data_IF_589339756751
#
_entry.id   IF_589339756751
#
_cell.length_a   1.000
_cell.length_b   1.000
_cell.length_c   1.000
_cell.angle_alpha   90.00
_cell.angle_beta   90.00
_cell.angle_gamma   90.00
#
_symmetry.space_group_name_H-M   'P 1'
#
loop_
_entity.id
_entity.type
_entity.pdbx_description
1 polymer ?
#
# COMPACT_ATOMS: atom_id res chain seq x y z
N UNK A 1 -5.10 32.68 17.55
CA UNK A 1 -4.83 32.49 15.81
C UNK A 1 -3.70 32.19 15.74
N UNK A 2 -2.66 32.65 15.72
CA UNK A 2 -1.20 32.77 16.06
C UNK A 2 -0.71 31.42 16.35
N UNK A 3 -1.54 31.04 17.71
CA UNK A 3 -0.79 29.20 18.35
C UNK A 3 -1.31 28.34 17.34
N UNK A 4 -2.44 28.38 17.16
CA UNK A 4 -3.22 27.27 16.31
C UNK A 4 -2.69 27.00 15.34
N UNK A 5 -2.67 28.28 14.55
CA UNK A 5 -1.84 28.31 13.00
C UNK A 5 -0.03 27.18 13.21
N UNK A 6 0.63 27.87 14.36
CA UNK A 6 2.19 27.39 14.41
C UNK A 6 2.27 25.77 15.02
N UNK A 7 1.02 25.09 15.47
CA UNK A 7 0.63 23.82 15.80
C UNK A 7 0.64 23.06 14.67
N UNK A 8 -0.79 23.89 14.10
CA UNK A 8 -0.56 23.32 12.78
C UNK A 8 0.57 22.82 11.79
N UNK A 9 1.18 23.97 11.21
CA UNK A 9 2.40 24.12 10.69
C UNK A 9 3.71 22.86 11.15
N UNK A 10 3.27 23.02 12.49
CA UNK A 10 4.28 21.84 13.31
C UNK A 10 3.74 20.66 13.18
N UNK A 11 2.73 20.16 13.16
CA UNK A 11 2.13 18.84 12.59
C UNK A 11 2.62 18.43 11.63
N UNK A 12 1.57 19.52 10.36
CA UNK A 12 1.91 19.06 9.61
C UNK A 12 3.64 18.69 9.12
N UNK A 13 4.49 19.50 9.39
CA UNK A 13 5.87 19.31 9.19
C UNK A 13 6.47 17.98 9.75
N UNK A 14 5.86 17.62 10.85
CA UNK A 14 5.89 16.98 11.97
C UNK A 14 5.68 15.30 11.53
N UNK A 15 4.92 15.50 10.35
CA UNK A 15 3.83 13.91 9.66
C UNK A 15 4.74 14.02 8.19
N UNK A 16 5.33 15.05 8.01
CA UNK A 16 5.97 14.93 6.41
C UNK A 16 7.28 13.92 6.48
N UNK A 17 7.94 13.56 7.94
CA UNK A 17 8.70 12.72 7.92
C UNK A 17 8.59 11.15 8.29
N UNK A 18 6.97 11.20 7.99
CA UNK A 18 6.78 9.73 8.23
C UNK A 18 6.91 8.80 6.77
N UNK A 19 7.84 8.28 7.09
CA UNK A 19 7.73 7.02 5.96
C UNK A 19 6.52 6.11 4.91
N UNK A 20 6.08 5.92 4.00
CA UNK A 20 4.56 5.15 3.82
C UNK A 20 4.90 3.82 3.37
N UNK A 21 3.88 3.09 3.75
CA UNK A 21 4.20 1.86 3.44
C UNK A 21 2.67 1.27 3.01
N UNK A 22 2.44 1.86 1.72
CA UNK A 22 0.46 1.92 1.38
C UNK A 22 0.74 0.14 -0.05
N UNK A 23 1.99 0.12 -0.27
CA UNK A 23 2.63 -0.58 -1.37
C UNK A 23 3.45 -2.15 -0.81
N UNK A 24 2.89 -3.49 -0.62
CA UNK A 24 3.89 -4.51 -1.04
C UNK A 24 5.10 -4.43 -1.46
N UNK A 25 6.38 -4.42 -0.86
CA UNK A 25 7.91 -4.29 -1.59
C UNK A 25 8.05 -5.30 -2.63
N UNK A 26 8.08 -5.40 -3.84
CA UNK A 26 8.62 -6.49 -4.73
C UNK A 26 10.04 -6.91 -4.17
N UNK A 27 10.76 -5.93 -3.89
CA UNK A 27 12.31 -6.37 -3.31
C UNK A 27 11.88 -6.19 -1.42
N UNK A 28 11.98 -6.86 -0.29
CA UNK A 28 11.93 -6.47 1.04
C UNK A 28 13.91 -7.26 1.54
N UNK A 29 14.04 -6.64 2.83
CA UNK A 29 15.30 -6.71 3.02
C UNK A 29 14.87 -6.75 4.77
N UNK A 30 15.67 -7.54 5.40
CA UNK A 30 15.26 -7.86 6.65
C UNK A 30 16.73 -7.94 7.11
N UNK A 31 17.30 -7.39 8.13
CA UNK A 31 18.75 -7.44 8.66
C UNK A 31 18.85 -8.12 9.72
N UNK A 32 19.11 -9.41 9.70
CA UNK A 32 19.04 -10.24 10.98
C UNK A 32 20.68 -10.55 12.24
N UNK A 33 20.53 -10.74 13.14
CA UNK A 33 21.58 -10.46 13.79
C UNK A 33 21.92 -12.06 14.33
N UNK A 34 23.16 -12.72 13.93
CA UNK A 34 23.39 -14.30 14.36
C UNK A 34 24.20 -14.48 15.57
N UNK A 35 23.63 -14.90 15.94
CA UNK A 35 24.40 -15.80 17.25
C UNK A 35 24.14 -17.31 17.54
N UNK A 36 25.35 -17.61 18.30
CA UNK A 36 25.46 -18.95 18.51
C UNK A 36 24.32 -19.44 19.26
N UNK A 37 24.44 -20.93 18.73
CA UNK A 37 23.64 -21.63 18.84
C UNK A 37 22.13 -21.38 18.49
N UNK A 38 21.90 -20.18 18.37
CA UNK A 38 20.53 -19.96 18.01
C UNK A 38 20.02 -19.77 16.35
N UNK A 39 19.05 -20.27 16.13
CA UNK A 39 18.59 -19.86 14.55
C UNK A 39 16.97 -18.98 14.78
N UNK A 40 17.44 -18.37 13.34
CA UNK A 40 16.71 -17.36 12.98
C UNK A 40 15.82 -17.64 12.18
N UNK A 41 14.20 -17.42 12.14
CA UNK A 41 13.67 -17.30 11.29
C UNK A 41 13.04 -16.13 10.61
N UNK A 42 12.76 -15.72 9.58
CA UNK A 42 12.12 -14.43 8.88
C UNK A 42 11.18 -14.76 7.78
N UNK A 43 9.95 -14.57 7.98
CA UNK A 43 9.21 -14.38 7.06
C UNK A 43 8.35 -13.21 5.87
N UNK A 44 8.73 -13.64 4.70
CA UNK A 44 8.41 -12.43 3.93
C UNK A 44 7.02 -13.04 3.31
N UNK A 45 6.06 -11.95 3.44
CA UNK A 45 4.85 -12.66 2.92
C UNK A 45 4.49 -11.87 1.92
N UNK A 46 4.34 -12.45 0.45
CA UNK A 46 4.22 -11.72 -0.43
C UNK A 46 2.92 -12.32 -1.48
N UNK A 47 1.96 -11.98 -2.21
CA UNK A 47 0.44 -12.24 -3.50
C UNK A 47 1.54 -12.18 -4.13
N UNK A 48 1.43 -13.27 -4.66
CA UNK A 48 1.82 -13.52 -6.26
C UNK A 48 1.40 -14.03 -7.19
N UNK A 49 1.55 -14.06 -8.48
CA UNK A 49 0.54 -14.46 -10.19
C UNK A 49 1.53 -15.93 -9.83
N UNK A 50 0.92 -16.40 -11.11
CA UNK A 50 1.45 -17.77 -11.19
C UNK A 50 3.01 -17.46 -12.41
N UNK A 51 3.70 -17.72 -12.35
CA UNK A 51 4.96 -17.98 -12.93
C UNK A 51 5.69 -16.63 -12.23
N UNK A 52 5.30 -16.13 -11.00
CA UNK A 52 6.38 -15.56 -10.18
C UNK A 52 7.37 -15.86 -9.90
N UNK A 53 8.51 -15.56 -10.12
CA UNK A 53 9.73 -16.23 -9.84
C UNK A 53 10.14 -15.25 -8.68
N UNK A 54 11.04 -16.07 -7.67
CA UNK A 54 11.43 -15.50 -6.40
C UNK A 54 13.14 -15.95 -6.43
N UNK A 55 13.77 -14.75 -6.20
CA UNK A 55 15.09 -14.83 -6.18
C UNK A 55 15.44 -14.32 -4.65
N UNK A 56 16.28 -15.31 -4.16
CA UNK A 56 16.96 -15.11 -2.69
C UNK A 56 18.11 -14.65 -2.34
N UNK A 57 18.81 -13.61 -1.86
CA UNK A 57 20.36 -13.36 -1.85
C UNK A 57 20.28 -12.92 -0.45
N UNK A 58 21.76 -13.30 0.14
CA UNK A 58 22.24 -12.44 1.19
C UNK A 58 23.27 -11.64 1.26
N UNK A 59 23.25 -10.66 2.01
CA UNK A 59 24.01 -9.44 2.03
C UNK A 59 25.06 -9.20 3.17
N UNK A 60 26.70 -9.48 3.21
CA UNK A 60 27.36 -9.57 4.40
C UNK A 60 28.28 -8.65 4.68
N UNK A 61 27.96 -7.27 5.35
CA UNK A 61 28.81 -6.28 6.10
C UNK A 61 30.22 -7.36 6.07
N UNK A 62 31.29 -6.28 5.03
CA UNK A 62 32.36 -6.71 4.95
C UNK A 62 33.67 -7.42 6.31
N UNK A 63 34.23 -8.48 5.48
CA UNK A 63 35.12 -9.29 6.35
C UNK A 63 35.07 -10.30 7.53
N UNK A 64 33.63 -10.10 8.04
CA UNK A 64 33.39 -11.11 8.75
C UNK A 64 33.67 -12.90 8.52
N UNK A 65 34.68 -13.85 9.33
CA UNK A 65 34.72 -15.08 9.40
C UNK A 65 33.35 -15.50 9.49
N UNK A 66 32.38 -15.50 9.24
CA UNK A 66 30.96 -15.69 9.56
C UNK A 66 30.52 -17.06 8.32
N UNK A 67 30.75 -18.18 8.78
CA UNK A 67 29.87 -19.15 8.27
C UNK A 67 28.57 -19.85 8.80
N UNK A 68 27.27 -19.70 8.13
CA UNK A 68 26.20 -19.78 7.96
C UNK A 68 25.08 -20.86 7.72
N UNK A 69 24.52 -21.65 7.98
CA UNK A 69 23.40 -22.49 6.92
C UNK A 69 22.54 -22.13 6.81
N UNK A 70 21.52 -22.06 5.44
CA UNK A 70 20.27 -21.62 5.27
C UNK A 70 19.48 -22.69 4.93
N UNK A 71 18.73 -22.52 5.50
CA UNK A 71 16.97 -23.38 4.65
C UNK A 71 16.06 -22.15 4.65
N UNK A 72 15.17 -22.60 3.33
CA UNK A 72 14.26 -21.65 3.29
C UNK A 72 12.97 -22.76 2.77
N UNK A 73 11.35 -22.02 3.55
CA UNK A 73 10.67 -22.76 2.82
C UNK A 73 9.75 -21.88 2.31
N UNK A 74 8.81 -21.79 1.48
CA UNK A 74 8.15 -21.24 0.54
C UNK A 74 6.48 -22.23 0.77
N UNK A 75 5.31 -21.53 0.80
CA UNK A 75 4.17 -22.05 1.45
C UNK A 75 3.05 -21.66 0.56
N UNK A 76 2.26 -21.73 -0.01
CA UNK A 76 1.12 -20.84 -0.67
C UNK A 76 0.08 -20.52 0.48
N UNK A 77 -0.69 -19.59 1.03
CA UNK A 77 -2.07 -19.83 1.69
C UNK A 77 -3.18 -18.87 0.92
N UNK A 78 -4.53 -19.35 1.12
CA UNK A 78 -5.97 -18.87 0.32
C UNK A 78 -6.32 -17.71 1.22
N UNK A 79 -5.61 -17.19 2.97
CA UNK A 79 -5.96 -16.28 3.37
C UNK A 79 -4.81 -15.42 3.82
N UNK A 80 -4.99 -14.25 3.59
CA UNK A 80 -3.86 -13.51 4.33
C UNK A 80 -3.30 -13.35 6.05
N UNK A 81 -4.73 -13.50 6.55
CA UNK A 81 -5.01 -13.42 8.13
C UNK A 81 -4.10 -14.21 8.55
N UNK A 82 -3.64 -15.25 8.30
CA UNK A 82 -2.76 -16.57 8.48
C UNK A 82 -1.73 -15.87 8.80
N UNK A 83 -1.22 -14.70 8.60
CA UNK A 83 0.26 -14.24 8.44
C UNK A 83 0.26 -12.95 8.87
N UNK A 84 -0.71 -11.84 8.58
CA UNK A 84 -0.64 -10.55 8.59
C UNK A 84 -1.16 -10.22 10.43
N UNK A 85 -2.19 -10.84 10.61
CA UNK A 85 -2.93 -10.86 12.02
C UNK A 85 -1.72 -10.56 13.24
N UNK A 86 -0.81 -10.94 12.95
CA UNK A 86 0.30 -11.51 14.26
C UNK A 86 0.89 -9.81 14.73
N UNK A 87 0.34 -9.66 15.79
CA UNK A 87 0.99 -8.46 16.57
C UNK A 87 2.11 -8.60 17.57
N UNK A 88 1.66 -9.94 18.04
CA UNK A 88 2.99 -10.32 19.15
C UNK A 88 4.24 -11.12 18.35
N UNK A 89 5.79 -10.48 18.76
CA UNK A 89 6.44 -11.39 18.20
C UNK A 89 7.01 -12.29 18.44
N UNK A 90 6.52 -13.09 19.99
CA UNK A 90 6.71 -14.84 20.37
C UNK A 90 6.23 -15.43 19.52
N UNK A 91 4.53 -14.96 19.03
CA UNK A 91 3.67 -15.87 18.56
C UNK A 91 3.96 -15.97 17.07
N UNK A 92 4.57 -14.77 16.52
CA UNK A 92 5.44 -14.80 15.18
C UNK A 92 6.35 -15.94 14.79
N UNK A 93 7.20 -16.05 15.81
CA UNK A 93 8.15 -17.14 15.80
C UNK A 93 7.43 -18.69 15.62
N UNK A 94 6.33 -18.72 16.77
CA UNK A 94 6.11 -20.24 16.74
C UNK A 94 5.15 -20.45 15.65
N UNK A 95 4.87 -19.53 14.93
CA UNK A 95 3.81 -19.13 13.77
C UNK A 95 4.57 -19.94 12.52
N UNK A 96 5.89 -19.30 12.81
CA UNK A 96 6.81 -19.58 11.76
C UNK A 96 7.58 -20.55 11.79
N UNK A 97 8.07 -20.99 12.61
CA UNK A 97 7.93 -22.48 12.98
C UNK A 97 7.44 -23.36 12.71
N UNK A 98 6.21 -23.32 13.09
CA UNK A 98 4.81 -24.30 12.43
C UNK A 98 5.09 -24.44 10.86
N UNK A 99 4.84 -23.37 10.43
CA UNK A 99 5.03 -23.44 9.21
C UNK A 99 5.91 -23.30 8.23
N UNK A 100 7.18 -23.77 8.70
CA UNK A 100 8.33 -24.31 8.14
C UNK A 100 9.08 -25.58 8.34
N UNK A 101 8.23 -26.40 9.43
CA UNK A 101 8.24 -27.54 10.13
C UNK A 101 7.10 -28.65 9.19
N UNK A 102 6.06 -27.99 9.40
CA UNK A 102 5.11 -28.86 8.60
C UNK A 102 4.43 -28.39 7.60
N UNK A 103 5.01 -29.26 6.98
CA UNK A 103 3.98 -29.35 5.20
C UNK A 103 3.24 -29.61 5.17
N UNK A 104 2.53 -30.36 6.01
CA UNK A 104 1.06 -31.57 5.93
C UNK A 104 0.09 -30.78 6.58
N UNK A 105 0.43 -29.60 7.91
CA UNK A 105 -0.45 -29.17 8.74
C UNK A 105 -0.83 -28.05 8.17
N UNK A 106 -2.26 -27.73 8.85
CA UNK A 106 -2.99 -26.90 8.44
C UNK A 106 -3.78 -26.17 9.72
N UNK A 107 -4.09 -25.07 10.30
CA UNK A 107 -4.65 -24.67 11.35
C UNK A 107 -5.81 -24.87 11.24
N UNK A 108 -6.80 -25.28 12.07
CA UNK A 108 -8.12 -25.73 12.29
C UNK A 108 -8.75 -24.47 12.03
N UNK A 109 -8.20 -23.45 11.67
CA UNK A 109 -9.45 -22.13 11.45
C UNK A 109 -9.27 -21.84 10.50
N UNK A 110 -9.21 -22.64 9.49
CA UNK A 110 -8.68 -21.96 7.88
C UNK A 110 -8.46 -23.40 6.48
N UNK A 111 -9.45 -23.20 6.13
CA UNK A 111 -10.04 -24.46 5.23
C UNK A 111 -8.87 -24.47 3.39
N UNK A 112 -8.59 -25.30 2.81
CA UNK A 112 -7.80 -25.35 1.80
C UNK A 112 -7.97 -26.39 0.71
N UNK A 113 -8.24 -25.95 -0.47
CA UNK A 113 -8.32 -27.01 -1.41
C UNK A 113 -7.29 -27.55 -2.03
N UNK A 114 -6.07 -26.87 -2.05
CA UNK A 114 -4.59 -27.05 -2.65
C UNK A 114 -3.72 -26.24 -1.62
N UNK A 115 -2.44 -26.60 -1.25
CA UNK A 115 -1.75 -26.04 -0.81
C UNK A 115 -0.13 -26.26 -1.82
N UNK A 116 0.47 -25.28 -2.14
CA UNK A 116 1.98 -25.28 -2.30
C UNK A 116 3.12 -25.38 -1.13
N UNK A 117 3.60 -26.07 -1.17
CA UNK A 117 4.84 -26.38 -0.02
C UNK A 117 6.42 -26.61 -0.91
N UNK A 118 7.35 -25.98 -0.51
CA UNK A 118 8.56 -26.67 -1.11
C UNK A 118 9.77 -26.08 0.55
N UNK A 119 10.39 -26.89 0.47
CA UNK A 119 11.34 -26.62 1.50
C UNK A 119 12.99 -27.18 0.72
N UNK A 120 13.88 -26.00 1.09
CA UNK A 120 14.94 -26.86 0.01
C UNK A 120 15.99 -26.97 1.18
N UNK A 121 17.05 -27.81 0.61
CA UNK A 121 18.05 -28.31 1.18
C UNK A 121 18.92 -27.31 1.67
N UNK A 122 19.48 -27.73 2.98
CA UNK A 122 20.21 -27.00 3.93
C UNK A 122 21.65 -26.94 3.00
N UNK A 123 21.69 -25.37 2.69
CA UNK A 123 23.46 -24.72 2.07
C UNK A 123 24.33 -23.69 3.17
N UNK A 124 25.36 -24.23 3.35
CA UNK A 124 26.24 -23.32 3.96
C UNK A 124 27.03 -22.74 3.24
N UNK A 125 26.81 -21.31 3.76
CA UNK A 125 27.92 -20.26 3.15
C UNK A 125 28.30 -19.02 3.85
N UNK A 126 29.45 -18.65 3.42
CA UNK A 126 30.63 -18.35 3.89
C UNK A 126 30.96 -16.83 3.51
N UNK A 127 30.77 -15.51 4.74
CA UNK A 127 31.00 -14.08 4.40
C UNK A 127 32.32 -13.74 3.85
N UNK A 128 33.31 -14.76 4.22
CA UNK A 128 34.87 -14.21 3.77
C UNK A 128 34.88 -14.34 2.17
N UNK A 129 34.22 -15.59 1.61
CA UNK A 129 34.42 -15.47 0.24
C UNK A 129 33.50 -15.34 -0.62
N UNK A 130 32.49 -14.36 0.15
CA UNK A 130 31.01 -13.57 -1.22
C UNK A 130 32.32 -12.28 -1.03
N UNK A 131 31.82 -11.89 -2.09
CA UNK A 131 32.32 -10.26 -1.83
C UNK A 131 30.83 -9.49 -2.26
N UNK A 132 30.61 -9.70 -0.80
CA UNK A 132 29.23 -8.66 -0.47
C UNK A 132 28.17 -9.55 -0.80
N UNK A 133 27.70 -9.60 -1.93
CA UNK A 133 26.19 -10.68 -2.01
C UNK A 133 26.15 -11.91 -2.29
N UNK A 134 25.64 -12.50 -1.84
CA UNK A 134 25.13 -14.25 -2.17
C UNK A 134 24.37 -14.62 -2.50
N UNK A 135 24.00 -15.00 -3.53
CA UNK A 135 22.89 -15.74 -4.15
C UNK A 135 22.59 -16.90 -3.46
N UNK A 136 20.99 -17.24 -3.81
CA UNK A 136 20.71 -19.10 -3.61
C UNK A 136 20.84 -19.41 -4.96
N UNK A 137 21.50 -20.00 -5.08
CA UNK A 137 21.53 -21.28 -6.74
C UNK A 137 20.72 -22.17 -6.42
N UNK A 138 19.56 -22.72 -7.25
CA UNK A 138 18.69 -24.17 -7.66
C UNK A 138 19.81 -24.66 -7.53
N UNK A 139 19.63 -26.22 -7.32
CA UNK A 139 20.29 -27.27 -7.20
C UNK A 139 20.78 -27.90 -8.77
N UNK A 140 19.72 -27.32 -9.66
CA UNK A 140 20.89 -27.58 -10.95
C UNK A 140 20.45 -26.01 -11.47
N UNK A 141 21.94 -25.62 -11.83
CA UNK A 141 22.34 -24.66 -12.53
C UNK A 141 21.22 -24.07 -13.68
N UNK A 142 20.90 -22.95 -13.56
CA UNK A 142 20.10 -21.66 -14.43
C UNK A 142 18.70 -22.77 -14.92
N UNK A 143 17.84 -23.55 -13.81
CA UNK A 143 16.74 -24.39 -14.03
C UNK A 143 15.92 -23.88 -12.49
N UNK A 144 15.15 -22.94 -12.21
CA UNK A 144 14.61 -22.12 -10.82
C UNK A 144 13.53 -23.98 -10.76
N UNK A 145 13.82 -24.25 -9.53
CA UNK A 145 13.04 -25.45 -8.61
C UNK A 145 11.57 -25.23 -8.96
N UNK A 146 10.69 -26.08 -9.71
CA UNK A 146 9.50 -26.20 -10.28
C UNK A 146 8.41 -26.78 -9.11
N UNK A 147 7.97 -25.64 -8.11
CA UNK A 147 7.10 -26.02 -7.13
C UNK A 147 5.49 -26.78 -7.79
N UNK A 148 4.93 -28.02 -7.11
CA UNK A 148 3.76 -28.65 -7.73
C UNK A 148 2.68 -28.16 -6.63
N UNK A 149 1.47 -28.05 -6.99
CA UNK A 149 0.61 -27.87 -6.06
C UNK A 149 -0.33 -29.07 -5.66
N UNK A 150 -0.49 -29.43 -4.07
CA UNK A 150 -0.51 -30.35 -3.87
C UNK A 150 -2.26 -30.71 -3.10
N UNK A 151 -2.78 -31.45 -3.37
CA UNK A 151 -4.39 -31.23 -2.86
C UNK A 151 -4.33 -31.99 -1.83
N UNK A 152 -5.28 -30.95 -1.00
CA UNK A 152 -5.19 -31.18 0.47
C UNK A 152 -6.00 -32.45 1.29
N UNK A 153 -5.99 -33.71 0.38
CA UNK A 153 -6.11 -34.56 0.73
C UNK A 153 -4.93 -35.24 1.37
N UNK A 154 -5.37 -35.46 2.88
CA UNK A 154 -4.28 -36.05 3.93
C UNK A 154 -3.82 -35.09 4.78
N UNK A 155 -4.14 -33.64 4.47
CA UNK A 155 -3.84 -32.61 5.60
C UNK A 155 -4.66 -32.79 7.07
N UNK A 156 -3.48 -32.81 7.98
CA UNK A 156 -4.33 -32.85 9.35
C UNK A 156 -4.53 -31.34 9.80
N UNK A 157 -6.21 -30.88 10.24
CA UNK A 157 -6.06 -30.08 10.88
C UNK A 157 -5.46 -30.20 12.11
N UNK A 158 -4.56 -29.48 12.37
CA UNK A 158 -4.18 -28.67 14.00
C UNK A 158 -5.31 -27.96 14.70
N UNK A 159 -5.05 -28.57 16.07
CA UNK A 159 -5.94 -27.75 16.91
C UNK A 159 -5.01 -27.34 17.90
N UNK A 160 -5.47 -25.96 18.09
CA UNK A 160 -4.50 -25.59 19.34
C UNK A 160 -6.28 -25.51 20.26
N UNK A 161 -5.97 -25.89 21.97
CA UNK A 161 -7.04 -25.99 22.10
C UNK A 161 -7.74 -24.89 23.04
N UNK A 162 -7.83 -23.54 22.28
CA UNK A 162 -8.48 -22.70 22.74
C UNK A 162 -9.18 -21.73 21.31
N UNK A 163 -10.09 -21.97 21.10
CA UNK A 163 -10.96 -21.36 19.80
C UNK A 163 -11.74 -20.52 19.96
N UNK A 164 -11.55 -19.43 19.07
CA UNK A 164 -12.68 -18.64 19.17
C UNK A 164 -12.32 -17.94 17.81
N UNK A 165 -13.93 -18.54 17.48
CA UNK A 165 -14.13 -18.61 15.17
C UNK A 165 -14.99 -17.00 15.71
N UNK A 166 -13.57 -15.86 14.07
CA UNK A 166 -14.56 -15.34 13.64
C UNK A 166 -15.42 -15.87 11.87
N UNK A 167 -16.53 -14.94 11.81
CA UNK A 167 -17.19 -15.06 10.62
C UNK A 167 -16.25 -14.45 9.52
N UNK A 168 -16.45 -15.16 8.21
CA UNK A 168 -15.90 -14.58 6.75
C UNK A 168 -17.32 -13.59 6.09
N UNK A 169 -16.95 -12.96 5.30
CA UNK A 169 -17.74 -12.39 4.34
C UNK A 169 -16.63 -12.72 2.85
N UNK A 170 -17.70 -12.87 1.73
CA UNK A 170 -17.74 -13.09 0.61
C UNK A 170 -17.13 -12.32 -0.86
N UNK A 171 -17.16 -12.28 -1.91
CA UNK A 171 -16.34 -11.64 -3.23
C UNK A 171 -15.94 -12.50 -4.14
N UNK A 172 -16.20 -12.73 -5.46
CA UNK A 172 -16.23 -13.08 -6.29
C UNK A 172 -15.56 -12.97 -8.04
N UNK A 173 -15.07 -13.87 -8.39
CA UNK A 173 -14.37 -13.87 -9.54
C UNK A 173 -13.29 -12.74 -10.36
N UNK A 174 -12.79 -12.93 -11.41
CA UNK A 174 -12.88 -14.17 -12.50
C UNK A 174 -11.69 -13.57 -13.51
N UNK A 175 -11.42 -14.13 -14.44
CA UNK A 175 -9.98 -14.99 -15.10
C UNK A 175 -9.97 -13.85 -16.52
N UNK A 176 -9.05 -13.39 -16.69
CA UNK A 176 -8.55 -13.30 -18.08
C UNK A 176 -6.95 -12.78 -18.88
N UNK A 177 -6.95 -13.56 -20.18
CA UNK A 177 -5.71 -14.18 -20.61
C UNK A 177 -5.43 -13.07 -21.46
N UNK A 178 -4.08 -12.35 -21.15
CA UNK A 178 -3.04 -12.13 -22.36
C UNK A 178 -1.73 -12.31 -22.31
N UNK A 179 -1.11 -12.73 -23.02
CA UNK A 179 -0.53 -12.49 -24.35
C UNK A 179 0.25 -11.10 -23.96
N UNK A 180 1.27 -10.74 -23.46
CA UNK A 180 2.91 -10.20 -23.88
C UNK A 180 3.86 -10.17 -22.70
N UNK A 181 5.35 -10.92 -23.23
CA UNK A 181 5.96 -11.16 -23.00
C UNK A 181 6.73 -9.93 -22.45
N UNK A 182 7.05 -9.71 -21.06
CA UNK A 182 7.47 -7.99 -21.12
C UNK A 182 8.91 -8.36 -20.08
N UNK A 183 9.90 -7.93 -21.69
CA UNK A 183 11.18 -7.97 -21.04
C UNK A 183 11.37 -6.41 -21.08
N UNK A 184 11.69 -5.83 -20.31
CA UNK A 184 12.86 -4.69 -20.19
C UNK A 184 14.01 -4.80 -18.82
N UNK A 185 15.20 -4.22 -19.72
CA UNK A 185 16.38 -4.15 -19.50
C UNK A 185 16.30 -3.12 -17.66
N UNK A 186 17.27 -4.08 -16.93
CA UNK A 186 18.38 -3.82 -16.33
C UNK A 186 19.12 -4.97 -16.47
N UNK A 187 20.62 -4.19 -16.45
CA UNK A 187 22.08 -5.54 -16.21
C UNK A 187 22.25 -6.34 -15.19
N UNK A 188 21.10 -6.30 -14.32
CA UNK A 188 21.35 -7.44 -13.06
C UNK A 188 21.18 -8.80 -13.62
N UNK A 189 21.88 -9.94 -13.57
CA UNK A 189 21.60 -10.70 -14.10
C UNK A 189 20.53 -11.89 -13.02
N UNK A 190 19.62 -12.31 -13.49
CA UNK A 190 18.78 -12.27 -12.25
C UNK A 190 18.85 -13.47 -12.51
N UNK A 191 18.70 -14.49 -11.54
CA UNK A 191 18.88 -15.44 -10.97
C UNK A 191 17.62 -16.43 -10.03
N UNK A 192 16.48 -16.94 -10.99
CA UNK A 192 15.48 -17.44 -9.59
C UNK A 192 15.95 -18.56 -9.23
N UNK A 193 15.48 -18.54 -7.76
CA UNK A 193 15.58 -19.83 -6.73
C UNK A 193 14.50 -21.02 -7.62
N UNK A 194 13.34 -20.24 -7.15
CA UNK A 194 12.03 -20.89 -7.28
C UNK A 194 11.05 -20.04 -8.22
N UNK A 195 10.30 -21.09 -8.92
CA UNK A 195 9.35 -20.44 -10.24
C UNK A 195 7.83 -21.41 -8.81
N UNK A 196 7.01 -20.24 -8.99
CA UNK A 196 5.63 -20.51 -8.02
C UNK A 196 4.67 -20.85 -9.49
N UNK A 197 3.75 -21.83 -9.60
CA UNK A 197 2.84 -22.71 -9.73
C UNK A 197 1.37 -21.97 -9.69
N UNK A 198 1.22 -21.42 -9.17
CA UNK A 198 -0.24 -20.56 -9.22
C UNK A 198 -0.45 -19.35 -8.22
N UNK A 199 -1.79 -18.80 -8.17
CA UNK A 199 -2.15 -17.23 -8.00
C UNK A 199 -2.55 -17.79 -6.71
N UNK A 200 -1.84 -17.25 -5.83
CA UNK A 200 -1.35 -17.31 -4.57
C UNK A 200 -0.88 -16.33 -3.30
N UNK A 201 -1.11 -15.92 -2.01
CA UNK A 201 -0.61 -15.09 -1.12
C UNK A 201 0.62 -16.45 -0.63
N UNK A 202 1.62 -16.07 -0.59
CA UNK A 202 2.90 -17.12 -0.48
C UNK A 202 4.06 -16.12 0.71
N UNK A 203 3.98 -16.97 1.63
CA UNK A 203 5.43 -16.70 2.71
C UNK A 203 6.73 -17.41 2.32
N UNK A 204 7.24 -16.70 2.13
CA UNK A 204 9.05 -17.38 2.18
C UNK A 204 9.27 -17.14 3.60
N UNK A 205 9.73 -18.59 4.23
CA UNK A 205 9.97 -18.29 5.46
C UNK A 205 11.82 -19.19 5.41
N UNK A 206 12.53 -18.18 5.95
CA UNK A 206 14.00 -18.26 5.85
C UNK A 206 14.32 -18.27 6.95
N UNK A 207 15.26 -19.29 7.33
CA UNK A 207 15.69 -20.67 8.56
C UNK A 207 17.23 -20.15 8.43
N UNK A 208 18.03 -19.27 8.86
CA UNK A 208 19.53 -19.09 9.44
C UNK A 208 20.00 -19.61 10.45
N UNK A 209 21.39 -19.92 10.56
CA UNK A 209 21.66 -20.99 11.54
C UNK A 209 23.13 -20.77 11.43
N UNK A 210 24.09 -20.08 12.74
CA UNK A 210 25.11 -20.05 12.58
C UNK A 210 25.77 -21.46 12.83
N UNK A 211 27.20 -22.21 12.02
CA UNK A 211 27.95 -22.84 11.81
C UNK A 211 28.60 -23.15 13.26
N UNK A 212 28.57 -24.31 13.95
CA UNK A 212 29.39 -24.31 15.36
C UNK A 212 30.75 -23.91 15.18
N UNK A 213 31.59 -23.59 14.04
CA UNK A 213 32.80 -23.27 13.21
C UNK A 213 33.33 -21.87 13.70
N UNK A 214 32.36 -20.95 13.18
CA UNK A 214 32.43 -19.94 13.48
C UNK A 214 32.52 -19.21 15.11
N UNK A 215 32.84 -17.84 15.26
CA UNK A 215 33.14 -17.65 16.52
C UNK A 215 32.86 -16.29 16.71
N UNK A 216 32.21 -15.69 16.20
CA UNK A 216 31.94 -14.54 15.60
C UNK A 216 30.45 -14.01 15.34
N UNK A 217 29.78 -13.21 16.12
CA UNK A 217 28.47 -12.61 15.71
C UNK A 217 28.58 -11.76 14.61
N UNK A 218 27.37 -11.74 13.74
CA UNK A 218 27.40 -10.64 12.62
C UNK A 218 25.71 -10.49 12.20
N UNK A 219 25.57 -9.65 11.97
CA UNK A 219 24.45 -8.88 10.98
C UNK A 219 24.68 -9.78 9.51
N UNK A 220 23.63 -10.39 9.01
CA UNK A 220 23.58 -10.88 7.69
C UNK A 220 22.08 -9.94 7.15
N UNK A 221 21.83 -9.35 5.79
CA UNK A 221 21.02 -8.94 5.19
C UNK A 221 19.94 -10.00 4.38
N UNK A 222 19.22 -10.48 4.64
CA UNK A 222 17.93 -11.48 3.99
C UNK A 222 17.44 -10.29 2.74
N UNK A 223 17.88 -10.68 1.55
CA UNK A 223 17.27 -10.15 0.33
C UNK A 223 16.26 -10.84 -0.49
N UNK A 224 15.11 -10.67 -0.42
CA UNK A 224 13.70 -11.30 -1.38
C UNK A 224 13.75 -10.40 -2.39
N UNK A 225 13.89 -11.03 -3.72
CA UNK A 225 12.95 -9.97 -4.74
C UNK A 225 11.88 -10.87 -5.76
N UNK A 226 10.87 -10.67 -5.75
CA UNK A 226 9.67 -11.44 -6.07
C UNK A 226 9.47 -10.38 -7.20
N UNK A 227 9.63 -10.99 -8.52
CA UNK A 227 9.26 -11.03 -10.09
C UNK A 227 8.13 -11.80 -10.41
N UNK A 228 6.89 -10.96 -10.60
CA UNK A 228 6.05 -10.96 -11.46
C UNK A 228 6.28 -11.24 -12.79
N UNK A 229 4.98 -12.11 -14.21
CA UNK A 229 5.53 -11.91 -15.13
C UNK A 229 5.28 -10.56 -16.30
N UNK A 230 4.08 -9.71 -15.43
CA UNK A 230 4.48 -8.60 -15.80
C UNK A 230 5.54 -7.48 -15.30
N UNK A 231 5.94 -7.79 -14.03
CA UNK A 231 7.00 -6.57 -13.20
C UNK A 231 7.37 -6.40 -11.76
N UNK A 232 7.92 -6.48 -10.91
CA UNK A 232 7.57 -6.89 -9.71
C UNK A 232 6.55 -6.29 -9.04
N UNK A 233 5.47 -5.91 -9.63
CA UNK A 233 4.54 -5.51 -8.51
C UNK A 233 3.68 -7.18 -7.99
N UNK A 234 2.89 -6.92 -6.92
CA UNK A 234 2.07 -7.91 -6.21
C UNK A 234 0.94 -8.20 -6.92
N UNK A 235 0.59 -9.25 -6.95
CA UNK A 235 -0.65 -9.73 -7.58
C UNK A 235 -1.91 -8.72 -7.41
N UNK A 236 -2.31 -8.83 -5.96
CA UNK A 236 -3.26 -7.42 -5.55
C UNK A 236 -2.98 -6.25 -5.96
N UNK A 237 -1.92 -5.45 -6.39
CA UNK A 237 -1.93 -4.27 -6.35
C UNK A 237 -1.26 -3.71 -8.08
N UNK A 238 -1.38 -5.31 -8.96
CA UNK A 238 -1.43 -5.05 -10.38
C UNK A 238 -2.68 -4.51 -11.23
N UNK A 239 -3.67 -4.62 -10.93
CA UNK A 239 -5.19 -4.43 -11.40
C UNK A 239 -5.45 -2.81 -11.12
N UNK A 240 -4.60 -2.16 -9.99
CA UNK A 240 -4.65 -1.15 -9.46
C UNK A 240 -3.65 0.20 -10.55
N UNK A 241 -2.58 -0.76 -10.88
CA UNK A 241 -2.00 0.37 -11.95
C UNK A 241 -2.81 0.12 -13.07
N UNK A 242 -3.14 -0.50 -13.55
CA UNK A 242 -4.37 -0.25 -15.14
C UNK A 242 -5.33 1.00 -14.57
N UNK A 243 -6.01 0.43 -13.43
CA UNK A 243 -7.31 1.58 -13.15
C UNK A 243 -7.01 2.51 -12.97
N UNK A 244 -5.36 3.41 -12.43
CA UNK A 244 -4.84 4.40 -12.21
C UNK A 244 -4.71 4.91 -13.04
N UNK A 245 -4.12 4.27 -14.59
CA UNK A 245 -3.77 4.75 -15.67
C UNK A 245 -4.81 5.03 -16.41
N UNK A 246 -5.92 4.53 -16.53
CA UNK A 246 -7.19 4.64 -17.01
C UNK A 246 -8.18 5.97 -16.47
N UNK A 247 -8.28 6.24 -15.71
CA UNK A 247 -8.66 7.35 -14.80
C UNK A 247 -7.94 8.54 -14.94
N UNK A 248 -6.62 8.32 -15.21
CA UNK A 248 -5.28 9.39 -15.38
C UNK A 248 -6.23 9.90 -16.77
N UNK A 249 -6.46 9.03 -17.59
CA UNK A 249 -6.29 9.48 -19.31
C UNK A 249 -7.76 10.09 -18.79
N UNK A 250 -8.75 9.10 -18.67
CA UNK A 250 -10.21 9.91 -18.30
C UNK A 250 -10.33 11.63 -17.58
N UNK A 251 -9.59 11.64 -16.66
CA UNK A 251 -9.41 12.77 -15.59
C UNK A 251 -8.82 13.93 -17.13
N UNK A 252 -7.54 13.53 -17.64
CA UNK A 252 -7.37 14.32 -18.79
C UNK A 252 -7.94 14.96 -19.76
N UNK A 253 -8.88 13.94 -20.57
CA UNK A 253 -9.66 14.25 -21.18
C UNK A 253 -10.54 15.26 -20.52
N UNK A 254 -11.44 15.07 -19.65
CA UNK A 254 -11.92 16.12 -18.84
C UNK A 254 -11.53 17.13 -18.39
N UNK A 255 -9.91 17.53 -18.58
CA UNK A 255 -9.49 18.91 -18.10
C UNK A 255 -9.03 19.46 -19.57
N UNK A 256 -8.80 18.90 -20.52
CA UNK A 256 -8.72 19.61 -21.68
C UNK A 256 -10.27 20.32 -22.23
N UNK A 257 -11.18 19.10 -22.10
CA UNK A 257 -12.74 19.74 -22.58
C UNK A 257 -12.82 20.87 -21.99
N UNK A 258 -12.62 20.68 -20.66
CA UNK A 258 -13.11 21.97 -19.57
C UNK A 258 -11.90 23.08 -19.70
N UNK A 259 -10.94 22.99 -20.25
CA UNK A 259 -10.01 23.73 -20.47
C UNK A 259 -10.46 24.83 -21.51
N UNK A 260 -10.69 23.91 -22.82
CA UNK A 260 -11.48 24.67 -23.93
C UNK A 260 -12.49 25.19 -23.53
N UNK A 261 -13.72 24.93 -22.88
CA UNK A 261 -15.11 25.37 -22.62
C UNK A 261 -14.53 27.17 -22.06
N UNK A 262 -13.81 27.07 -21.32
CA UNK A 262 -12.83 28.22 -20.43
C UNK A 262 -12.23 28.73 -21.14
N UNK A 263 -11.46 28.33 -22.42
CA UNK A 263 -10.79 29.28 -22.98
C UNK A 263 -12.10 30.05 -24.29
N UNK A 264 -13.14 29.38 -25.00
CA UNK A 264 -14.47 29.70 -25.77
C UNK A 264 -15.35 30.54 -25.24
N UNK A 265 -15.27 30.42 -24.07
CA UNK A 265 -16.68 31.03 -22.94
C UNK A 265 -15.98 32.47 -22.01
N UNK A 266 -14.22 32.85 -21.97
CA UNK A 266 -13.71 33.43 -21.26
C UNK A 266 -14.21 34.68 -20.70
N UNK A 267 -15.05 35.20 -21.65
CA UNK A 267 -15.66 36.57 -21.03
C UNK A 267 -16.97 36.34 -20.53
N UNK A 268 -17.78 35.23 -20.27
CA UNK A 268 -19.30 34.77 -19.62
C UNK A 268 -18.60 34.03 -18.21
N UNK A 269 -17.35 33.44 -17.93
CA UNK A 269 -16.93 33.00 -17.05
C UNK A 269 -17.40 33.76 -15.17
N UNK A 270 -18.05 32.62 -14.74
CA UNK A 270 -18.32 33.12 -12.91
C UNK A 270 -16.78 32.43 -12.41
N UNK A 271 -16.13 33.05 -11.36
CA UNK A 271 -15.28 33.01 -10.61
C UNK A 271 -15.50 31.11 -10.20
N UNK A 272 -17.04 30.61 -9.67
CA UNK A 272 -16.70 29.38 -9.83
C UNK A 272 -16.44 28.37 -10.71
N UNK A 273 -16.35 28.49 -11.56
CA UNK A 273 -15.93 27.63 -12.74
C UNK A 273 -14.52 27.64 -12.75
N UNK A 274 -14.09 28.30 -12.74
CA UNK A 274 -12.59 28.27 -12.23
C UNK A 274 -11.91 27.35 -11.30
N UNK A 275 -12.96 27.50 -10.02
CA UNK A 275 -12.97 26.21 -9.20
C UNK A 275 -13.24 25.19 -9.72
N UNK A 276 -14.09 24.84 -10.72
CA UNK A 276 -14.64 23.44 -10.99
C UNK A 276 -13.15 23.19 -11.86
N UNK A 277 -12.67 23.54 -12.41
CA UNK A 277 -11.18 23.65 -13.12
C UNK A 277 -10.22 22.94 -12.56
N UNK A 278 -9.90 23.95 -11.41
CA UNK A 278 -8.86 23.32 -10.48
C UNK A 278 -9.24 22.50 -9.61
N UNK A 279 -10.09 21.59 -9.41
CA UNK A 279 -10.35 20.50 -8.81
C UNK A 279 -10.36 19.65 -9.93
N UNK A 280 -10.93 19.55 -10.82
CA UNK A 280 -10.53 19.16 -12.27
C UNK A 280 -9.10 18.44 -12.55
N UNK A 281 -8.18 19.62 -12.42
CA UNK A 281 -6.88 19.27 -12.32
C UNK A 281 -6.35 18.35 -11.45
N UNK A 282 -6.99 18.51 -10.23
CA UNK A 282 -6.15 18.28 -8.91
C UNK A 282 -6.31 16.65 -9.21
N UNK A 283 -8.11 16.49 -9.63
CA UNK A 283 -7.80 14.80 -9.64
C UNK A 283 -6.94 14.30 -10.63
N UNK A 284 -6.89 14.86 -11.64
CA UNK A 284 -5.76 14.52 -12.42
C UNK A 284 -4.02 14.33 -11.92
N UNK A 285 -3.70 15.00 -11.20
CA UNK A 285 -2.78 15.21 -10.50
C UNK A 285 -2.60 14.00 -9.61
N UNK A 286 -3.91 14.14 -8.90
CA UNK A 286 -3.60 12.93 -7.51
C UNK A 286 -3.39 11.74 -8.30
N UNK A 287 -4.04 11.38 -9.67
CA UNK A 287 -4.02 10.23 -10.38
C UNK A 287 -2.70 9.99 -11.20
N UNK A 288 -2.08 11.06 -11.55
CA UNK A 288 -1.15 11.16 -11.97
C UNK A 288 0.35 10.45 -10.92
N UNK A 289 -0.12 11.17 -9.56
CA UNK A 289 1.05 10.76 -8.91
C UNK A 289 0.55 9.15 -8.24
N UNK A 290 0.11 8.52 -8.39
CA UNK A 290 -0.71 7.00 -7.60
C UNK A 290 0.30 6.04 -8.94
N UNK A 291 -0.66 6.46 -10.61
CA UNK A 291 0.34 5.79 -11.67
C UNK A 291 1.60 6.09 -11.53
N UNK A 292 2.49 7.31 -11.14
CA UNK A 292 3.90 6.96 -10.87
C UNK A 292 4.32 6.47 -10.46
N UNK A 293 4.00 6.14 -8.82
CA UNK A 293 4.26 5.35 -8.05
C UNK A 293 3.91 3.74 -8.17
N UNK A 294 3.14 2.85 -9.07
CA UNK A 294 3.06 1.81 -8.96
C UNK A 294 3.66 1.34 -10.80
N UNK A 295 3.94 2.48 -11.12
CA UNK A 295 4.92 2.63 -12.33
C UNK A 295 5.98 2.08 -11.99
N UNK A 296 6.88 3.04 -10.76
CA UNK A 296 8.02 2.79 -10.36
C UNK A 296 8.13 1.16 -9.65
N UNK A 297 6.71 1.34 -8.51
CA UNK A 297 7.06 -0.07 -7.70
C UNK A 297 7.39 -1.37 -9.49
N UNK A 298 6.65 -1.48 -10.57
CA UNK A 298 6.24 -2.46 -11.01
C UNK A 298 7.68 -2.58 -11.62
N UNK A 299 8.98 -1.66 -12.33
CA UNK A 299 10.04 -0.99 -12.74
C UNK A 299 11.04 -1.42 -11.68
N UNK A 300 10.87 -0.86 -10.54
CA UNK A 300 12.57 -0.73 -9.75
C UNK A 300 11.81 -1.96 -8.76
N UNK A 301 11.04 -2.48 -8.40
CA UNK A 301 10.62 -3.28 -7.16
C UNK A 301 10.46 -2.71 -6.20
N UNK A 302 11.12 -0.84 -5.85
CA UNK A 302 10.76 -0.49 -4.33
C UNK A 302 10.18 0.43 -4.64
N UNK A 303 9.63 1.28 -3.99
CA UNK A 303 9.21 2.48 -3.77
C UNK A 303 9.93 3.57 -3.16
N UNK A 304 9.56 4.67 -4.04
CA UNK A 304 9.85 6.29 -3.94
C UNK A 304 9.42 6.97 -2.76
N UNK A 305 10.20 6.93 -1.84
CA UNK A 305 9.67 7.86 -0.34
C UNK A 305 9.13 8.87 -0.84
N UNK A 306 7.68 9.30 0.00
CA UNK A 306 7.10 10.62 -0.44
C UNK A 306 6.23 10.89 -1.31
N UNK A 307 6.47 10.12 -2.37
CA UNK A 307 5.18 9.73 -3.56
C UNK A 307 4.08 10.02 -2.85
N UNK A 308 3.50 8.67 -2.27
CA UNK A 308 2.37 8.03 -2.04
C UNK A 308 2.02 9.81 -0.50
N UNK A 309 2.97 10.08 -0.38
CA UNK A 309 2.44 11.22 0.92
C UNK A 309 1.46 12.06 0.12
N UNK A 310 2.44 13.00 -1.05
CA UNK A 310 2.13 13.66 -1.57
C UNK A 310 0.75 13.32 -2.36
N UNK A 311 0.61 12.39 -3.17
CA UNK A 311 -0.69 11.62 -3.47
C UNK A 311 -1.70 11.65 -2.58
N UNK A 312 -2.10 11.35 -1.45
CA UNK A 312 -2.72 11.68 -0.09
C UNK A 312 -2.88 13.49 0.07
N UNK A 313 -1.88 13.95 0.39
CA UNK A 313 -2.07 15.40 0.29
C UNK A 313 -2.63 15.84 -0.90
N UNK A 314 -2.62 15.62 -2.02
CA UNK A 314 -3.10 16.49 -2.83
C UNK A 314 -4.65 15.58 -3.09
N UNK A 315 -5.01 14.75 -2.63
CA UNK A 315 -6.22 14.27 -2.38
C UNK A 315 -6.83 15.13 -1.37
N UNK A 316 -6.76 14.65 -0.25
CA UNK A 316 -7.32 16.03 1.07
C UNK A 316 -7.36 17.46 0.25
N UNK A 317 -6.42 17.80 -0.34
CA UNK A 317 -6.76 19.52 -0.62
C UNK A 317 -7.65 19.21 -1.85
N UNK A 318 -8.20 18.27 -2.80
CA UNK A 318 -8.93 17.87 -3.68
C UNK A 318 -9.90 17.86 -3.15
N UNK A 319 -10.61 17.15 -1.81
CA UNK A 319 -11.81 16.83 -1.03
C UNK A 319 -11.94 17.94 -0.74
N UNK A 320 -10.70 18.77 0.16
CA UNK A 320 -11.37 20.28 0.83
C UNK A 320 -11.84 21.23 -0.52
N UNK A 321 -11.30 21.25 -1.70
CA UNK A 321 -11.73 22.20 -2.33
C UNK A 321 -13.13 21.76 -3.01
N UNK A 322 -13.27 20.35 -2.83
CA UNK A 322 -14.63 20.20 -3.29
C UNK A 322 -15.59 20.53 -2.28
N UNK A 323 -15.45 20.42 -0.98
CA UNK A 323 -16.23 20.60 -0.33
C UNK A 323 -16.53 22.50 -0.42
N UNK A 324 -15.59 22.86 0.29
CA UNK A 324 -15.57 24.35 0.23
C UNK A 324 -16.66 24.89 -0.94
N UNK A 325 -16.40 24.18 -2.50
CA UNK A 325 -17.07 24.61 -3.27
C UNK A 325 -18.57 24.47 -3.37
N UNK A 326 -18.78 23.53 -2.78
CA UNK A 326 -20.04 23.41 -2.93
C UNK A 326 -20.82 23.70 -1.43
N UNK A 327 -20.03 24.61 -0.55
CA UNK A 327 -21.02 25.29 0.26
C UNK A 327 -20.98 26.79 -0.11
N UNK A 328 -20.05 26.92 -0.83
CA UNK A 328 -20.20 28.40 -1.75
C UNK A 328 -21.23 28.70 -2.35
N UNK A 329 -21.80 27.47 -3.38
CA UNK A 329 -22.51 27.15 -3.73
C UNK A 329 -23.91 27.36 -3.18
N UNK A 330 -23.83 26.42 -2.21
CA UNK A 330 -25.05 26.20 -1.67
C UNK A 330 -25.55 28.19 -1.01
N UNK A 331 -25.10 28.39 -0.51
CA UNK A 331 -24.90 29.73 0.15
C UNK A 331 -25.32 30.90 -1.38
N UNK A 332 -25.52 30.02 -2.37
CA UNK A 332 -25.85 30.83 -3.72
C UNK A 332 -25.02 32.11 -4.31
N UNK A 333 -23.80 31.54 -3.94
CA UNK A 333 -22.39 33.02 -4.92
C UNK A 333 -22.59 32.69 -6.19
N UNK A 334 -22.47 33.72 -6.57
CA UNK A 334 -22.89 33.87 -8.11
C UNK A 334 -24.13 34.01 -8.73
N UNK A 335 -25.08 33.19 -8.28
CA UNK A 335 -27.07 33.57 -8.21
C UNK A 335 -27.64 34.74 -7.49
N UNK A 336 -27.50 34.52 -6.11
CA UNK A 336 -27.96 35.18 -5.35
C UNK A 336 -27.41 36.32 -4.97
N UNK A 337 -26.17 35.98 -4.37
CA UNK A 337 -25.63 37.55 -4.00
C UNK A 337 -24.02 37.23 -4.81
N UNK A 338 -23.60 38.36 -5.66
CA UNK A 338 -22.95 38.92 -6.17
C UNK A 338 -21.06 39.15 -5.44
N UNK A 339 -21.14 39.03 -3.74
CA UNK A 339 -20.10 39.39 -3.62
C UNK A 339 -19.92 38.34 -1.94
N UNK A 340 -19.69 37.29 -1.77
CA UNK A 340 -19.18 36.76 -0.59
C UNK A 340 -18.08 37.56 0.29
N UNK A 341 -18.67 38.39 1.31
CA UNK A 341 -18.02 39.21 2.39
C UNK A 341 -17.38 38.35 3.12
N UNK A 342 -17.73 38.93 4.47
CA UNK A 342 -17.06 37.94 5.49
C UNK A 342 -17.15 36.47 5.57
N UNK A 343 -18.35 35.98 4.73
CA UNK A 343 -18.67 34.56 4.47
C UNK A 343 -17.52 34.11 3.88
N UNK A 344 -17.26 34.74 2.93
CA UNK A 344 -16.01 33.89 2.25
C UNK A 344 -14.40 33.32 3.14
N UNK A 345 -14.46 34.23 4.13
CA UNK A 345 -13.45 33.79 4.87
C UNK A 345 -13.99 33.10 6.19
N UNK A 346 -14.92 33.04 6.66
CA UNK A 346 -15.80 31.66 7.05
C UNK A 346 -15.62 30.28 6.66
N UNK A 347 -16.11 30.39 5.52
CA UNK A 347 -15.79 28.97 4.51
C UNK A 347 -14.12 28.58 4.16
N UNK A 348 -13.60 29.69 3.99
CA UNK A 348 -11.93 29.45 3.87
C UNK A 348 -11.51 28.97 5.25
N UNK A 349 -11.81 29.10 6.54
CA UNK A 349 -11.43 28.76 7.61
C UNK A 349 -11.87 27.55 7.87
N UNK A 350 -13.43 27.16 8.10
CA UNK A 350 -13.71 25.52 7.90
C UNK A 350 -13.28 24.64 7.29
N UNK A 351 -12.50 25.27 5.49
CA UNK A 351 -11.73 24.52 4.58
C UNK A 351 -10.76 24.43 4.92
N UNK A 352 -10.14 25.24 5.77
CA UNK A 352 -9.23 24.83 6.65
C UNK A 352 -8.25 24.09 7.48
N UNK A 353 -9.57 24.28 8.71
CA UNK A 353 -9.70 23.08 9.34
C UNK A 353 -9.82 22.07 8.96
N UNK A 354 -10.86 21.39 8.11
CA UNK A 354 -11.12 20.40 7.50
C UNK A 354 -10.29 20.08 6.69
N UNK A 355 -9.06 20.97 5.83
CA UNK A 355 -7.98 20.14 5.14
C UNK A 355 -6.83 19.89 6.33
N UNK A 356 -6.77 20.57 7.55
CA UNK A 356 -5.41 19.92 8.53
C UNK A 356 -6.00 18.52 9.06
N UNK A 357 -7.33 18.53 9.38
CA UNK A 357 -7.57 17.07 10.05
C UNK A 357 -7.74 15.67 9.17
N UNK A 358 -8.04 16.22 7.31
CA UNK A 358 -8.10 15.09 6.55
C UNK A 358 -6.51 15.03 6.46
N UNK A 359 -5.18 16.03 6.39
CA UNK A 359 -4.05 15.77 5.89
C UNK A 359 -3.42 14.52 6.90
N UNK A 360 -4.17 15.25 8.05
CA UNK A 360 -3.31 14.26 9.38
C UNK A 360 -3.83 12.56 9.28
N UNK A 361 -5.20 12.64 8.92
CA UNK A 361 -5.83 11.13 8.62
C UNK A 361 -5.30 10.39 7.55
N UNK A 362 -5.50 11.19 6.82
CA UNK A 362 -4.68 10.55 5.32
C UNK A 362 -3.31 9.85 5.45
N UNK A 363 -2.27 11.00 6.28
CA UNK A 363 -1.20 10.62 5.82
C UNK A 363 -0.42 9.69 7.45
N UNK A 364 -1.78 9.96 8.34
CA UNK A 364 -1.98 8.56 9.47
C UNK A 364 -1.70 7.51 8.39
N UNK A 365 -2.86 7.32 7.66
CA UNK A 365 -3.10 5.83 7.01
C UNK A 365 -2.11 5.09 6.14
N UNK A 366 -1.09 5.75 5.62
CA UNK A 366 0.09 6.04 4.89
C UNK A 366 1.26 5.12 5.44
N UNK A 367 1.46 6.15 7.26
CA UNK A 367 2.77 5.48 7.74
C UNK A 367 3.05 4.39 8.20
N UNK A 368 4.21 3.70 7.92
CA UNK A 368 5.04 2.44 8.43
C UNK A 368 4.69 2.38 9.83
N UNK A 369 4.99 2.97 10.50
CA UNK A 369 4.41 2.84 12.51
C UNK A 369 3.24 2.96 12.67
N UNK A 370 2.68 1.31 12.41
CA UNK A 370 1.70 1.01 12.73
C UNK A 370 0.83 1.54 14.18
N UNK A 371 1.33 1.15 14.99
CA UNK A 371 0.81 1.55 16.64
C UNK A 371 0.77 2.84 16.67
N UNK A 372 1.59 3.85 16.11
CA UNK A 372 1.34 5.19 16.28
C UNK A 372 0.48 5.56 15.37
N UNK A 373 0.63 5.10 14.15
CA UNK A 373 -0.70 5.89 13.15
C UNK A 373 -1.95 5.36 13.83
N UNK A 374 -1.99 4.12 14.14
CA UNK A 374 -3.38 3.91 14.39
C UNK A 374 -4.24 4.88 15.56
N UNK A 375 -3.30 5.35 16.40
CA UNK A 375 -3.80 5.99 17.52
C UNK A 375 -3.73 7.78 16.69
N UNK A 376 -3.04 8.01 15.59
CA UNK A 376 -3.41 9.08 15.11
C UNK A 376 -4.30 8.90 14.39
N UNK A 377 -4.41 8.35 13.67
CA UNK A 377 -5.95 8.30 12.75
C UNK A 377 -7.10 8.13 13.68
N UNK A 378 -7.25 7.36 14.62
CA UNK A 378 -8.23 7.47 15.68
C UNK A 378 -8.46 8.51 15.81
N UNK A 379 -7.54 9.47 16.35
CA UNK A 379 -7.47 10.95 17.23
C UNK A 379 -8.21 11.89 15.98
N UNK A 380 -7.71 12.00 15.25
CA UNK A 380 -8.17 12.49 13.65
C UNK A 380 -9.40 12.53 13.27
N UNK A 381 -9.63 11.21 13.05
CA UNK A 381 -10.86 10.72 12.68
C UNK A 381 -12.11 11.18 13.15
N UNK A 382 -12.41 11.44 14.58
CA UNK A 382 -13.66 11.76 15.37
C UNK A 382 -13.77 13.03 14.66
N UNK A 383 -13.08 14.35 14.98
CA UNK A 383 -12.83 15.31 14.66
C UNK A 383 -13.53 15.80 13.21
N UNK A 384 -12.64 14.79 12.49
CA UNK A 384 -13.34 15.00 11.17
C UNK A 384 -14.56 14.87 10.91
N UNK A 385 -15.29 13.67 11.28
CA UNK A 385 -16.65 13.46 11.23
C UNK A 385 -17.17 14.56 11.73
N UNK A 386 -17.26 15.02 13.20
CA UNK A 386 -17.71 16.41 13.35
C UNK A 386 -17.94 17.57 12.91
N UNK A 387 -16.88 17.79 11.72
CA UNK A 387 -16.67 18.72 10.68
C UNK A 387 -17.19 18.57 9.48
N UNK A 388 -17.45 16.95 9.03
CA UNK A 388 -18.42 16.89 8.23
C UNK A 388 -19.99 16.83 8.30
N UNK A 389 -20.32 17.24 9.95
CA UNK A 389 -21.83 17.01 10.03
C UNK A 389 -22.11 18.74 10.26
N UNK A 390 -21.00 19.56 10.76
CA UNK A 390 -20.94 20.60 10.90
C UNK A 390 -21.49 20.70 9.23
N UNK A 391 -20.27 20.74 8.29
CA UNK A 391 -20.01 21.44 6.72
C UNK A 391 -21.77 21.30 6.13
N UNK A 392 -22.40 19.51 6.63
CA UNK A 392 -23.50 19.40 5.87
C UNK A 392 -24.45 20.00 6.29
N UNK A 393 -25.07 20.19 7.70
CA UNK A 393 -25.71 21.16 8.33
C UNK A 393 -25.89 22.51 7.60
N UNK A 394 -24.90 23.27 7.44
CA UNK A 394 -24.58 24.01 7.21
C UNK A 394 -24.72 24.61 5.51
N UNK A 395 -24.34 23.39 4.77
CA UNK A 395 -25.46 22.99 3.29
C UNK A 395 -26.93 23.26 3.42
N UNK A 396 -27.30 22.60 3.97
CA UNK A 396 -28.88 22.53 4.06
C UNK A 396 -29.52 23.85 4.55
N UNK A 397 -29.02 24.43 5.46
CA UNK A 397 -29.57 25.81 6.21
C UNK A 397 -29.41 27.36 5.06
N UNK A 398 -28.23 27.13 4.23
CA UNK A 398 -27.57 27.73 3.81
C UNK A 398 -28.81 27.79 2.00
N UNK A 399 -29.12 26.24 1.69
CA UNK A 399 -29.48 25.49 0.34
C UNK A 399 -31.39 26.12 0.42
N UNK A 400 -31.87 25.70 1.47
CA UNK A 400 -33.10 26.36 1.91
C UNK A 400 -33.44 27.70 2.11
N UNK A 401 -32.29 28.49 3.08
CA UNK A 401 -32.16 30.42 2.69
C UNK A 401 -32.88 30.53 1.28
N UNK A 402 -31.82 29.99 0.14
CA UNK A 402 -31.17 30.42 -0.86
C UNK A 402 -32.43 29.96 -1.98
N UNK A 403 -33.38 28.98 -1.41
CA UNK A 403 -34.48 28.57 -1.97
C UNK A 403 -35.66 29.32 -1.84
N UNK A 404 -36.17 29.72 -0.49
CA UNK A 404 -36.69 30.87 0.07
C UNK A 404 -36.71 32.10 -0.79
N UNK A 405 -35.34 32.60 -0.92
CA UNK A 405 -35.25 34.11 -1.80
C UNK A 405 -35.53 33.87 -3.29
N UNK A 406 -35.18 32.63 -3.43
CA UNK A 406 -35.38 32.60 -5.03
C UNK A 406 -37.09 32.63 -5.19
N UNK A 407 -37.97 31.57 -4.47
CA UNK A 407 -39.08 32.19 -4.39
C UNK A 407 -39.97 33.16 -4.17
N UNK A 408 -39.13 33.98 -3.34
CA UNK A 408 -39.86 35.42 -2.96
C UNK A 408 -39.48 36.13 -4.50
N UNK A 409 -38.43 36.37 -4.93
CA UNK A 409 -37.91 36.90 -6.66
C UNK A 409 -39.42 37.08 -7.26
N UNK A 410 -39.30 35.35 -7.75
CA UNK A 410 -40.29 35.09 -8.74
C UNK A 410 -41.19 35.31 -8.54
N UNK A 411 -42.19 35.74 -6.53
CA UNK A 411 -43.20 35.97 -6.62
C UNK A 411 -43.69 37.33 -6.83
N UNK A 412 -42.37 38.25 -6.76
CA UNK A 412 -42.40 39.50 -6.93
C UNK A 412 -42.44 40.14 -8.28
N UNK A 413 -41.97 39.14 -9.36
CA UNK A 413 -41.60 39.35 -10.62
C UNK A 413 -43.11 38.94 -11.51
N UNK A 414 -43.57 38.53 -11.10
CA UNK A 414 -45.06 37.68 -11.49
C UNK A 414 -46.10 37.93 -11.37
#
# INVERSE_FOLDING_TARGET
MRTVGSICALLLLGVARVEANLLMKGIASEVIELNKDQYQLVGFPQSALNQTELELSFDCPNELDLEFTVQFAIRSSPCDKEFFNVRNAAVLRDLLQFYFDSANKIPQEFDYKQIVFYKSPEKVFNCKDSHGRIIFEPEKIGVPSEMKPETVVGVVPYANPTGEKVKRDTYSGLNGNSVDGGTSNSLSTWHPSVKLPIDAIYFAIVRLQMTSKSTTSGNVTVITKWRGPYGFLSAIDYPLFGFYGFMCFFYGILSIVWLILCIRHYKDILKIQYWIGGVIVLGMIEKAFFYSEYATMNNSGESVDGVIQLAELVSCLKRTMSRVLIIIVSVGYGVVKPRLGQTFSQVAGVGFVYFVFCAIEGLARVSKNHVEAAKQKQFAALPLVIVEMVIFYWIFTSLTGTMRQLKLRRNEAG
#
